data_IF_019419634716
#
_entry.id   IF_019419634716
#
_cell.length_a   1.000
_cell.length_b   1.000
_cell.length_c   1.000
_cell.angle_alpha   90.00
_cell.angle_beta   90.00
_cell.angle_gamma   90.00
#
_symmetry.space_group_name_H-M   'P 1'
#
loop_
_entity.id
_entity.type
_entity.pdbx_description
1 polymer ?
#
# COMPACT_ATOMS: atom_id res chain seq x y z
N UNK A 1 -9.56 16.14 -16.08
CA UNK A 1 -7.90 16.58 -16.26
C UNK A 1 -7.09 15.59 -15.19
N UNK A 2 -6.18 15.06 -15.98
CA UNK A 2 -5.48 13.86 -15.92
C UNK A 2 -5.32 14.78 -14.56
N UNK A 3 -5.26 13.70 -13.15
CA UNK A 3 -4.62 14.32 -12.69
C UNK A 3 -2.48 14.13 -12.07
N UNK A 4 -2.56 15.69 -11.46
CA UNK A 4 -0.98 16.18 -12.25
C UNK A 4 -0.13 14.98 -11.03
N UNK A 5 0.80 14.51 -11.72
CA UNK A 5 1.51 13.34 -10.94
C UNK A 5 2.57 13.83 -9.76
N UNK A 6 1.75 13.88 -8.77
CA UNK A 6 2.87 14.11 -7.44
C UNK A 6 4.15 13.84 -7.52
N UNK A 7 5.11 14.76 -7.07
CA UNK A 7 6.47 14.19 -6.55
C UNK A 7 6.32 12.61 -5.54
N UNK A 8 5.57 12.80 -4.82
CA UNK A 8 5.13 11.48 -3.79
C UNK A 8 4.93 10.04 -4.56
N UNK A 9 3.91 10.34 -5.41
CA UNK A 9 3.44 8.97 -6.44
C UNK A 9 4.67 8.66 -7.22
N UNK A 10 5.01 9.76 -7.59
CA UNK A 10 6.41 9.72 -8.76
C UNK A 10 7.81 8.78 -7.94
N UNK A 11 7.60 9.25 -7.12
CA UNK A 11 9.02 8.48 -6.10
C UNK A 11 8.66 7.13 -6.13
N UNK A 12 7.12 6.53 -5.78
CA UNK A 12 6.53 5.41 -5.48
C UNK A 12 6.90 4.24 -6.41
N UNK A 13 6.05 5.01 -7.78
CA UNK A 13 5.83 4.24 -9.24
C UNK A 13 7.26 3.97 -9.55
N UNK A 14 8.27 4.94 -9.60
CA UNK A 14 9.63 4.49 -9.68
C UNK A 14 10.47 3.82 -9.21
N UNK A 15 10.26 3.13 -7.78
CA UNK A 15 10.97 2.61 -6.64
C UNK A 15 10.25 0.96 -7.22
N UNK A 16 8.85 1.54 -6.94
CA UNK A 16 8.10 0.15 -6.44
C UNK A 16 6.82 -0.56 -8.19
N UNK A 17 7.32 0.29 -8.63
CA UNK A 17 6.63 0.29 -10.14
C UNK A 17 4.81 0.75 -9.41
N UNK A 18 3.59 0.67 -10.96
CA UNK A 18 2.76 0.91 -10.43
C UNK A 18 1.83 0.27 -9.85
N UNK A 19 1.02 0.71 -8.86
CA UNK A 19 -0.15 0.38 -8.09
C UNK A 19 -0.52 -0.98 -8.73
N UNK A 20 -0.42 -2.37 -8.34
CA UNK A 20 -0.97 -3.63 -8.23
C UNK A 20 -0.51 -4.46 -9.67
N UNK A 21 1.22 -3.76 -9.25
CA UNK A 21 1.87 -4.61 -10.52
C UNK A 21 2.54 -5.12 -9.75
N UNK A 22 3.27 -5.37 -8.35
CA UNK A 22 3.73 -6.45 -7.60
C UNK A 22 2.66 -7.66 -7.39
N UNK A 23 3.72 -8.43 -6.73
CA UNK A 23 3.66 -9.99 -6.38
C UNK A 23 1.86 -9.55 -5.44
N UNK A 24 1.25 -10.75 -5.18
CA UNK A 24 0.42 -10.64 -3.74
C UNK A 24 1.18 -12.05 -3.12
N UNK A 25 1.89 -12.71 -3.94
CA UNK A 25 3.05 -13.41 -2.36
C UNK A 25 4.30 -13.17 -3.00
N UNK A 26 5.22 -12.81 -1.54
CA UNK A 26 6.09 -12.72 -1.92
C UNK A 26 7.08 -13.68 -0.92
N UNK A 27 8.28 -13.97 -1.50
CA UNK A 27 9.47 -14.90 -0.57
C UNK A 27 10.40 -14.42 0.15
N UNK A 28 9.83 -14.41 1.40
CA UNK A 28 11.08 -13.39 2.28
C UNK A 28 11.50 -15.12 2.67
N UNK A 29 13.21 -14.93 2.60
CA UNK A 29 14.14 -16.08 3.26
C UNK A 29 13.62 -17.36 2.68
N UNK A 30 12.90 -17.15 1.13
CA UNK A 30 12.65 -18.46 0.30
C UNK A 30 11.25 -18.75 0.81
N UNK A 31 10.16 -18.85 1.96
CA UNK A 31 9.32 -19.11 2.12
C UNK A 31 8.19 -18.10 1.58
N UNK A 32 7.28 -18.60 0.95
CA UNK A 32 6.07 -18.16 0.21
C UNK A 32 5.00 -17.58 1.23
N UNK A 33 4.54 -16.30 1.26
CA UNK A 33 3.75 -15.75 2.06
C UNK A 33 2.79 -14.31 1.00
N UNK A 34 1.55 -14.56 1.28
CA UNK A 34 0.59 -14.12 0.85
C UNK A 34 0.83 -12.29 2.04
N UNK A 35 -0.14 -11.79 1.44
CA UNK A 35 -0.08 -10.19 1.92
C UNK A 35 -0.48 -10.69 3.25
N UNK A 36 -1.62 -10.81 3.26
CA UNK A 36 -2.37 -10.87 5.03
C UNK A 36 -1.67 -11.72 5.84
N UNK A 37 -0.51 -12.76 5.40
CA UNK A 37 0.78 -13.21 6.31
C UNK A 37 1.51 -12.62 6.37
N UNK A 38 2.12 -11.70 5.27
CA UNK A 38 2.89 -10.47 5.80
C UNK A 38 2.72 -9.40 6.81
N UNK A 39 1.46 -8.91 6.62
CA UNK A 39 1.26 -7.97 7.52
C UNK A 39 0.81 -8.37 8.59
N UNK A 40 0.49 -9.92 9.28
CA UNK A 40 0.50 -10.56 10.50
C UNK A 40 1.86 -10.25 11.29
N UNK A 41 2.70 -10.29 10.12
CA UNK A 41 3.98 -11.07 10.95
C UNK A 41 4.63 -9.35 10.84
N UNK A 42 3.96 -7.99 10.21
CA UNK A 42 4.57 -7.51 10.35
C UNK A 42 4.07 -6.22 11.36
N UNK A 43 3.22 -7.48 12.11
CA UNK A 43 2.30 -6.28 13.37
C UNK A 43 1.26 -5.35 12.79
N UNK A 44 1.01 -5.73 11.57
CA UNK A 44 0.28 -4.54 10.64
C UNK A 44 -1.72 -5.15 10.25
N UNK A 45 -1.86 -5.60 10.96
CA UNK A 45 -3.31 -6.12 10.68
C UNK A 45 -4.74 -5.17 11.20
N UNK A 46 -4.74 -3.94 10.84
CA UNK A 46 -5.52 -3.21 11.04
C UNK A 46 -7.09 -3.14 10.38
N UNK A 47 -7.98 -2.62 10.47
CA UNK A 47 -9.63 -3.12 9.73
C UNK A 47 -9.07 -2.12 8.50
N UNK A 48 -7.96 -0.86 8.87
CA UNK A 48 -8.25 0.47 7.90
C UNK A 48 -7.15 -0.19 6.85
N UNK A 49 -6.22 -0.92 7.30
CA UNK A 49 -4.74 -1.44 6.19
C UNK A 49 -5.25 -2.24 5.38
N UNK A 50 -5.18 -2.33 3.97
CA UNK A 50 -5.91 -3.20 2.89
C UNK A 50 -4.21 -3.09 1.98
N UNK A 51 -3.76 -4.41 1.95
CA UNK A 51 -2.79 -4.75 1.37
C UNK A 51 -2.99 -4.86 0.16
N UNK A 52 -2.27 -4.10 -0.80
CA UNK A 52 -2.46 -3.76 -2.23
C UNK A 52 -1.29 -4.83 -3.26
N UNK A 53 -0.39 -4.83 -2.99
CA UNK A 53 0.96 -5.37 -3.82
C UNK A 53 1.94 -5.63 -2.49
N UNK A 54 2.95 -6.56 -3.51
CA UNK A 54 4.32 -6.21 -2.62
C UNK A 54 5.63 -7.28 -3.51
N UNK A 55 6.98 -6.73 -3.37
CA UNK A 55 8.15 -7.42 -3.86
C UNK A 55 9.56 -7.32 -3.02
N UNK A 56 10.78 -7.69 -3.76
CA UNK A 56 11.71 -7.75 -3.45
C UNK A 56 12.25 -6.79 -4.02
N UNK A 57 13.51 -5.81 -3.13
CA UNK A 57 14.34 -5.17 -3.62
C UNK A 57 16.03 -5.47 -3.75
N UNK A 58 15.99 -6.79 -3.42
CA UNK A 58 17.48 -7.44 -3.77
C UNK A 58 18.19 -7.36 -2.03
N UNK A 59 19.23 -8.21 -1.77
CA UNK A 59 20.04 -8.54 -0.27
C UNK A 59 19.22 -8.15 0.85
N UNK A 60 17.66 -9.29 0.87
CA UNK A 60 16.95 -9.09 1.99
C UNK A 60 16.21 -8.28 2.34
N UNK A 61 16.08 -7.01 1.56
CA UNK A 61 15.07 -5.97 1.39
C UNK A 61 13.23 -5.85 0.45
N UNK A 62 12.27 -5.95 1.73
CA UNK A 62 11.44 -6.71 1.08
C UNK A 62 10.33 -5.14 0.67
N UNK A 63 9.31 -4.82 -0.01
CA UNK A 63 8.50 -3.91 0.32
C UNK A 63 6.91 -4.45 0.00
N UNK A 64 6.26 -3.86 0.98
CA UNK A 64 4.65 -3.85 0.67
C UNK A 64 3.86 -2.70 0.93
N UNK A 65 2.61 -2.93 0.16
CA UNK A 65 2.14 -1.44 -0.17
C UNK A 65 0.41 -2.07 0.42
N UNK A 66 -0.10 -0.59 0.98
CA UNK A 66 -0.98 -0.30 1.10
C UNK A 66 -1.86 0.77 0.90
N UNK A 67 -3.63 -0.15 0.91
CA UNK A 67 -4.18 1.89 1.14
C UNK A 67 -4.35 2.10 3.08
N UNK A 68 -4.18 2.83 3.28
CA UNK A 68 -4.06 3.61 4.96
C UNK A 68 -5.51 3.89 4.56
N UNK A 69 -6.79 3.75 5.43
CA UNK A 69 -8.36 4.32 4.90
C UNK A 69 -8.68 5.89 5.54
N UNK A 70 -7.51 5.79 7.15
CA UNK A 70 -7.74 6.65 7.72
C UNK A 70 -7.52 8.21 7.47
N UNK A 71 -6.11 7.99 6.86
CA UNK A 71 -5.35 9.18 6.35
C UNK A 71 -5.83 9.03 4.25
N UNK A 72 -6.19 8.43 4.05
CA UNK A 72 -6.26 7.69 2.94
C UNK A 72 -5.08 7.96 1.42
N UNK A 73 -4.14 7.42 2.14
CA UNK A 73 -3.03 6.93 1.90
C UNK A 73 -2.77 5.62 0.83
N UNK A 74 -1.84 6.18 0.08
CA UNK A 74 -0.93 4.91 -0.55
C UNK A 74 0.43 4.90 0.56
N UNK A 75 0.81 3.70 1.01
CA UNK A 75 1.59 3.43 2.26
C UNK A 75 2.73 2.40 1.61
N UNK A 76 3.56 2.80 1.67
CA UNK A 76 4.90 1.76 0.92
C UNK A 76 5.99 1.56 2.27
N UNK A 77 5.78 0.43 2.87
CA UNK A 77 6.92 -0.10 3.63
C UNK A 77 8.13 -0.85 3.02
N UNK A 78 9.11 -0.69 3.50
CA UNK A 78 10.27 -1.65 3.22
C UNK A 78 10.47 -2.20 4.20
N UNK A 79 10.83 -3.08 4.74
CA UNK A 79 11.35 -4.50 5.88
C UNK A 79 12.48 -5.24 5.44
N UNK A 80 13.33 -5.59 6.82
CA UNK A 80 14.05 -6.74 5.81
C UNK A 80 13.66 -7.89 6.20
N UNK A 81 14.18 -8.99 6.17
CA UNK A 81 14.08 -10.00 6.52
C UNK A 81 13.73 -10.83 8.00
N UNK A 82 13.81 -10.03 8.77
CA UNK A 82 13.46 -10.65 10.41
C UNK A 82 11.81 -9.59 10.55
N UNK A 83 11.54 -8.89 9.21
CA UNK A 83 9.83 -8.10 9.40
C UNK A 83 10.29 -6.34 9.95
N UNK A 84 11.41 -6.11 10.53
CA UNK A 84 11.38 -5.08 10.95
C UNK A 84 11.26 -4.05 9.89
N UNK A 85 10.58 -2.90 10.56
CA UNK A 85 10.40 -2.13 9.61
C UNK A 85 11.91 -0.93 9.03
N UNK A 86 11.88 -0.63 7.83
CA UNK A 86 13.78 -0.12 7.52
C UNK A 86 13.36 1.48 7.09
N UNK A 87 12.37 1.57 6.83
CA UNK A 87 11.77 2.72 5.37
C UNK A 87 10.36 2.52 5.15
N UNK A 88 9.53 3.43 5.35
CA UNK A 88 8.15 4.20 4.65
C UNK A 88 8.14 4.97 3.97
N UNK A 89 6.98 5.27 3.02
CA UNK A 89 6.74 6.10 1.84
C UNK A 89 5.70 6.22 1.99
N UNK A 90 4.91 7.19 1.84
CA UNK A 90 3.75 7.99 1.46
C UNK A 90 3.12 8.62 0.82
N UNK A 91 1.83 8.55 -0.01
CA UNK A 91 1.62 9.59 -1.14
C UNK A 91 -0.16 9.46 -0.84
N UNK A 92 -0.72 10.57 -1.30
CA UNK A 92 -2.40 10.85 -1.29
C UNK A 92 -3.07 10.08 -2.31
N UNK A 93 -4.25 9.31 -1.74
CA UNK A 93 -4.94 8.44 -3.36
C UNK A 93 -5.50 9.22 -4.04
N UNK A 94 -5.42 10.23 -3.64
CA UNK A 94 -5.94 11.61 -5.02
C UNK A 94 -5.17 11.52 -5.78
N UNK A 95 -3.64 11.33 -5.58
CA UNK A 95 -2.67 11.18 -6.37
C UNK A 95 -2.46 10.08 -7.65
N UNK A 96 -3.50 8.96 -7.74
CA UNK A 96 -3.85 7.94 -8.12
C UNK A 96 -5.46 8.32 -9.35
N UNK A 97 -5.73 8.83 -7.88
CA UNK A 97 -7.37 8.78 -8.63
C UNK A 97 -7.82 10.00 -8.91
N UNK A 98 -7.37 10.85 -8.48
CA UNK A 98 -7.71 12.36 -8.73
C UNK A 98 -9.40 12.86 -8.11
N UNK A 99 -10.37 13.35 -9.09
CA UNK A 99 -11.56 13.64 -8.70
C UNK A 99 -12.17 12.29 -9.09
N UNK A 100 -12.33 11.16 -9.72
CA UNK A 100 -12.85 9.69 -9.56
C UNK A 100 -12.69 9.62 -8.01
N UNK A 101 -11.69 9.71 -7.05
CA UNK A 101 -12.43 9.59 -5.57
C UNK A 101 -13.63 9.43 -4.97
N UNK A 102 -13.35 10.64 -5.38
CA UNK A 102 -15.06 11.32 -5.01
C UNK A 102 -16.39 10.44 -5.35
N UNK A 103 -15.82 10.15 -6.34
CA UNK A 103 -17.29 9.22 -7.45
C UNK A 103 -17.16 7.75 -6.82
N UNK A 104 -16.18 7.20 -6.59
CA UNK A 104 -15.81 6.02 -6.21
C UNK A 104 -16.98 5.37 -4.82
N UNK A 105 -18.08 4.66 -4.72
CA UNK A 105 -18.61 4.50 -3.32
C UNK A 105 -17.64 2.90 -3.09
N UNK A 106 -16.89 3.90 -2.12
CA UNK A 106 -16.37 2.76 -1.13
C UNK A 106 -17.04 2.15 -0.28
N UNK A 107 -17.75 1.24 -0.33
CA UNK A 107 -18.71 0.39 0.21
C UNK A 107 -17.94 -0.10 1.47
N UNK A 108 -16.89 -0.38 1.76
CA UNK A 108 -15.82 -0.88 2.74
C UNK A 108 -15.26 -0.16 3.90
N UNK A 109 -15.53 1.64 3.77
CA UNK A 109 -14.59 2.21 4.44
C UNK A 109 -15.18 3.71 4.65
N UNK A 110 -16.69 3.25 4.70
CA UNK A 110 -17.11 4.65 5.22
C UNK A 110 -18.20 4.10 6.84
N UNK A 111 -17.29 5.14 7.73
CA UNK A 111 -17.79 5.00 9.00
C UNK A 111 -19.60 5.64 9.04
N UNK A 112 -20.72 5.02 8.78
CA UNK A 112 -21.70 5.65 8.50
C UNK A 112 -21.55 6.73 7.51
N UNK A 113 -22.49 6.69 6.37
CA UNK A 113 -23.91 6.36 6.97
C UNK A 113 -24.63 7.52 8.06
N UNK A 114 -24.44 8.49 7.61
CA UNK A 114 -24.93 9.25 8.28
C UNK A 114 -25.71 10.19 7.62
N UNK A 115 -27.32 9.70 7.79
CA UNK A 115 -28.05 10.96 6.73
C UNK A 115 -28.50 12.05 7.00
N UNK A 116 -28.93 12.78 5.76
CA UNK A 116 -29.61 13.21 5.50
C UNK A 116 -29.69 13.53 3.74
#
# INVERSE_FOLDING_TARGET
MEPKMTLSRRKIEERYGKIGTGGKVLFVGGVPMGLSKLSRKMMMHYEDLIPIDAGALGEDRYWIRYYEGEQRKVMVLEFDREFEIVGETGADIMDWLGDDYFRIRWRVFCPAGGEE
#
